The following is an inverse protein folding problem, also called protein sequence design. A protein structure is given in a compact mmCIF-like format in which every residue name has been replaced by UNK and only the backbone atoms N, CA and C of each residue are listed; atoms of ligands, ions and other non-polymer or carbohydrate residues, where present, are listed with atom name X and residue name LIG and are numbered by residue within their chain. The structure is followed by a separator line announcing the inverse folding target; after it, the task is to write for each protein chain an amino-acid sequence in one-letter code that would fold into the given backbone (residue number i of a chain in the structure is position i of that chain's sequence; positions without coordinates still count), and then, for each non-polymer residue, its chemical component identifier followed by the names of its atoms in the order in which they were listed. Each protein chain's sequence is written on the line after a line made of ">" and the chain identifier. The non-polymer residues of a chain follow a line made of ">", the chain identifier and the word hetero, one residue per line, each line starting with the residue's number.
data_IF_695865290361
#
_entry.id   IF_695865290361
#
_cell.length_a   1.000
_cell.length_b   1.000
_cell.length_c   1.000
_cell.angle_alpha   90.00
_cell.angle_beta   90.00
_cell.angle_gamma   90.00
#
_symmetry.space_group_name_H-M   'P 1'
#
loop_
_entity.id
_entity.type
_entity.pdbx_description
1 polymer ?
#
# COMPACT_ATOMS: atom_id res chain seq x y z
N UNK A 1 52.87 12.91 -32.93
CA UNK A 1 51.79 13.08 -31.67
C UNK A 1 50.50 13.28 -32.81
N UNK A 2 49.31 12.49 -33.05
CA UNK A 2 47.95 11.95 -33.33
C UNK A 2 46.95 10.68 -33.70
N UNK A 3 48.05 9.28 -33.07
CA UNK A 3 47.45 8.76 -33.20
C UNK A 3 47.07 7.52 -32.38
N UNK A 4 47.58 7.88 -31.32
CA UNK A 4 47.43 7.07 -29.84
C UNK A 4 45.28 7.95 -29.22
N UNK A 5 45.24 9.32 -29.74
CA UNK A 5 43.67 9.69 -29.00
C UNK A 5 42.98 8.70 -29.41
N UNK A 6 42.79 8.34 -30.88
CA UNK A 6 41.98 7.71 -31.06
C UNK A 6 41.14 6.58 -30.56
N UNK A 7 42.39 5.54 -30.18
CA UNK A 7 42.27 4.33 -29.46
C UNK A 7 41.42 4.49 -28.13
N UNK A 8 41.91 6.01 -27.73
CA UNK A 8 41.19 6.22 -26.15
C UNK A 8 39.65 6.85 -26.92
N UNK A 9 39.35 6.85 -27.85
CA UNK A 9 38.04 7.41 -27.60
C UNK A 9 37.12 5.96 -27.71
N UNK A 10 37.58 5.05 -28.42
CA UNK A 10 36.34 3.45 -28.68
C UNK A 10 36.38 3.10 -27.11
N UNK A 11 37.12 2.78 -26.72
CA UNK A 11 37.29 2.20 -25.62
C UNK A 11 36.21 2.56 -24.45
N UNK A 12 36.08 4.23 -24.35
CA UNK A 12 34.41 4.37 -23.43
C UNK A 12 33.22 4.25 -23.65
N UNK A 13 33.35 3.74 -25.37
CA UNK A 13 31.49 3.57 -25.52
C UNK A 13 31.49 1.93 -25.35
N UNK A 14 32.38 0.98 -24.48
CA UNK A 14 31.79 -0.50 -24.41
C UNK A 14 31.39 -0.20 -22.90
N UNK A 15 31.48 0.73 -22.00
CA UNK A 15 30.73 1.14 -20.49
C UNK A 15 29.02 0.48 -21.01
N UNK A 16 28.46 1.22 -21.43
CA UNK A 16 26.73 1.53 -21.10
C UNK A 16 26.19 0.06 -21.59
N UNK A 17 26.42 -1.29 -20.25
CA UNK A 17 25.57 -1.88 -20.40
C UNK A 17 24.58 -1.28 -19.52
N UNK A 18 23.68 -0.68 -20.28
CA UNK A 18 22.23 -0.38 -19.76
C UNK A 18 21.94 -1.99 -20.02
N UNK A 19 21.80 -2.66 -18.90
CA UNK A 19 20.29 -3.70 -18.98
C UNK A 19 19.15 -3.29 -18.95
N UNK A 20 18.53 -2.69 -19.31
CA UNK A 20 17.44 -2.71 -19.65
C UNK A 20 16.85 -3.36 -20.87
N UNK A 21 16.69 -4.55 -21.04
CA UNK A 21 15.72 -5.08 -21.73
C UNK A 21 14.74 -5.80 -21.12
N UNK A 22 13.65 -5.35 -20.13
CA UNK A 22 12.21 -5.84 -20.74
C UNK A 22 11.98 -5.38 -21.59
N UNK A 23 11.46 -6.58 -22.31
CA UNK A 23 10.78 -6.37 -23.59
C UNK A 23 9.73 -5.44 -23.66
N UNK A 24 9.93 -4.31 -23.83
CA UNK A 24 9.27 -3.04 -23.99
C UNK A 24 8.47 -3.34 -25.46
N UNK A 25 6.78 -3.87 -25.38
CA UNK A 25 5.99 -3.87 -26.05
C UNK A 25 5.42 -2.41 -26.68
N UNK A 26 6.37 -1.47 -26.71
CA UNK A 26 5.54 -0.21 -27.47
C UNK A 26 4.22 0.05 -27.00
N UNK A 27 4.06 -0.14 -25.76
CA UNK A 27 2.93 0.57 -25.04
C UNK A 27 3.56 1.85 -24.19
N UNK A 28 3.38 3.10 -24.34
CA UNK A 28 3.29 4.19 -23.72
C UNK A 28 2.53 4.67 -22.17
N UNK A 29 2.52 3.16 -21.90
CA UNK A 29 1.40 3.12 -20.72
C UNK A 29 2.23 3.48 -19.32
N UNK A 30 2.28 4.61 -19.03
CA UNK A 30 2.97 5.27 -17.91
C UNK A 30 1.95 5.35 -16.68
N UNK A 31 0.81 4.19 -16.49
CA UNK A 31 -0.10 4.13 -15.59
C UNK A 31 0.71 3.44 -14.63
N UNK A 32 1.94 2.84 -14.28
CA UNK A 32 2.87 2.36 -13.32
C UNK A 32 3.65 3.67 -12.73
N UNK A 33 3.32 4.86 -13.38
CA UNK A 33 4.14 6.12 -12.68
C UNK A 33 2.62 6.90 -12.47
N UNK A 34 1.75 6.25 -12.21
CA UNK A 34 0.09 7.18 -12.03
C UNK A 34 0.52 7.15 -10.47
N UNK A 35 -0.01 8.10 -9.65
CA UNK A 35 -0.43 8.40 -8.33
C UNK A 35 -1.80 8.42 -8.16
N UNK A 36 -2.72 8.02 -8.81
CA UNK A 36 -4.42 7.83 -9.08
C UNK A 36 -4.55 6.20 -9.45
N UNK A 37 -5.35 5.47 -8.16
CA UNK A 37 -5.67 4.38 -8.99
C UNK A 37 -7.33 4.57 -9.24
N UNK A 38 -7.25 4.24 -10.84
CA UNK A 38 -8.79 3.78 -11.37
C UNK A 38 -9.39 2.63 -11.04
N UNK A 39 -10.29 3.25 -10.14
CA UNK A 39 -11.59 1.34 -9.70
C UNK A 39 -12.96 1.57 -10.52
N UNK A 40 -12.91 0.12 -11.24
CA UNK A 40 -14.40 0.07 -11.79
C UNK A 40 -15.13 -0.58 -11.25
N UNK A 41 -16.37 0.35 -10.65
CA UNK A 41 -17.65 -0.39 -10.15
C UNK A 41 -18.50 -1.01 -11.06
N UNK A 42 -18.61 -2.35 -11.33
CA UNK A 42 -19.25 -2.80 -12.25
C UNK A 42 -20.05 -1.78 -13.51
N UNK A 43 -20.75 -1.36 -13.87
CA UNK A 43 -20.89 -0.75 -15.11
C UNK A 43 -21.81 0.83 -14.55
N UNK A 44 -21.01 0.75 -12.97
CA UNK A 44 -21.45 2.26 -13.00
C UNK A 44 -20.84 3.40 -13.01
N UNK A 45 -19.58 3.19 -12.89
CA UNK A 45 -18.49 4.33 -13.26
C UNK A 45 -17.36 3.91 -12.74
N UNK A 46 -16.27 4.96 -12.92
CA UNK A 46 -14.90 4.38 -12.65
C UNK A 46 -14.94 5.58 -11.31
N UNK A 47 -14.21 4.90 -10.00
CA UNK A 47 -13.74 6.09 -8.54
C UNK A 47 -12.25 6.20 -9.20
N UNK A 48 -11.98 7.23 -9.21
CA UNK A 48 -10.25 7.84 -8.96
C UNK A 48 -9.76 7.82 -7.65
N UNK A 49 -8.78 6.92 -7.14
CA UNK A 49 -8.62 7.13 -5.75
C UNK A 49 -7.38 7.88 -5.93
N UNK A 50 -7.18 9.21 -4.94
CA UNK A 50 -5.46 9.29 -5.45
C UNK A 50 -4.29 8.48 -3.88
N UNK A 51 -3.29 8.15 -4.57
CA UNK A 51 -2.88 7.50 -4.26
C UNK A 51 -1.32 8.05 -2.92
N UNK A 52 -0.48 7.70 -2.04
CA UNK A 52 0.16 8.16 -1.79
C UNK A 52 1.57 8.48 -1.89
N UNK A 53 2.10 7.55 -2.66
CA UNK A 53 2.85 7.32 -3.45
C UNK A 53 2.49 6.38 -5.11
N UNK A 54 3.48 6.53 -6.17
CA UNK A 54 3.10 6.15 -7.05
C UNK A 54 2.68 4.62 -7.37
N UNK A 55 2.09 3.75 -7.98
CA UNK A 55 2.01 2.31 -8.08
C UNK A 55 3.65 1.68 -8.12
N UNK A 56 4.42 2.02 -8.93
CA UNK A 56 5.59 1.37 -9.43
C UNK A 56 6.49 1.52 -7.98
N UNK A 57 6.67 2.89 -7.41
CA UNK A 57 7.01 2.81 -6.09
C UNK A 57 6.61 1.59 -5.52
N UNK A 58 5.18 1.84 -4.85
CA UNK A 58 4.80 1.03 -4.30
C UNK A 58 5.05 -0.76 -4.05
N UNK A 59 5.24 -1.04 -5.80
CA UNK A 59 6.15 -2.38 -5.85
C UNK A 59 6.67 -3.09 -4.77
N UNK A 60 7.73 -2.42 -4.77
CA UNK A 60 8.76 -2.80 -3.74
C UNK A 60 8.40 -2.76 -2.23
N UNK A 61 7.02 -2.86 -2.08
CA UNK A 61 6.61 -3.65 -0.59
C UNK A 61 6.67 -4.86 -0.89
N UNK A 62 7.30 -5.18 0.74
CA UNK A 62 7.53 -6.47 0.70
C UNK A 62 6.39 -7.18 1.04
N UNK A 63 5.88 -8.39 1.44
CA UNK A 63 4.79 -9.23 1.42
C UNK A 63 4.91 -10.25 2.73
N UNK A 64 4.83 -10.39 3.81
CA UNK A 64 4.76 -11.32 4.66
C UNK A 64 3.79 -12.63 5.32
N UNK A 65 3.48 -13.94 4.85
CA UNK A 65 2.10 -14.42 5.57
C UNK A 65 0.82 -13.68 4.46
N UNK A 66 1.09 -13.18 3.44
CA UNK A 66 -0.17 -12.62 2.92
C UNK A 66 -0.05 -12.36 1.25
N UNK A 67 -0.74 -11.74 0.75
CA UNK A 67 -0.72 -11.85 -1.21
C UNK A 67 -1.66 -10.66 -1.26
N UNK A 68 -1.74 -9.74 -2.56
CA UNK A 68 -3.17 -8.61 -3.28
C UNK A 68 -4.34 -9.39 -2.84
N UNK A 69 -4.27 -10.40 -3.63
CA UNK A 69 -5.31 -11.86 -3.43
C UNK A 69 -6.34 -11.66 -2.46
N UNK A 70 -5.52 -11.81 -1.29
CA UNK A 70 -5.82 -12.66 -0.37
C UNK A 70 -6.45 -10.97 0.82
N UNK A 71 -5.70 -10.00 0.54
CA UNK A 71 -6.26 -8.80 1.17
C UNK A 71 -7.54 -8.30 0.22
N UNK A 72 -7.60 -8.12 -1.26
CA UNK A 72 -8.73 -8.42 -1.52
C UNK A 72 -9.96 -9.22 -1.32
N UNK A 73 -9.85 -10.26 -1.44
CA UNK A 73 -11.02 -11.19 -0.71
C UNK A 73 -11.47 -10.58 0.73
N UNK A 74 -10.17 -10.92 1.71
CA UNK A 74 -10.77 -10.02 3.15
C UNK A 74 -11.38 -8.69 2.87
N UNK A 75 -11.04 -7.72 2.56
CA UNK A 75 -11.69 -6.55 1.75
C UNK A 75 -13.17 -6.63 1.54
N UNK A 76 -13.21 -7.77 0.08
CA UNK A 76 -14.28 -7.46 -0.41
C UNK A 76 -15.27 -9.03 -0.31
N UNK A 77 -15.23 -9.54 0.47
CA UNK A 77 -16.03 -11.09 0.81
C UNK A 77 -16.96 -10.61 1.76
N UNK A 78 -17.05 -9.33 2.45
CA UNK A 78 -18.23 -9.34 3.81
C UNK A 78 -18.31 -10.56 4.67
N UNK A 79 -17.16 -11.25 4.92
CA UNK A 79 -16.91 -11.86 5.93
C UNK A 79 -16.78 -10.85 7.38
N UNK A 80 -15.69 -10.00 7.69
CA UNK A 80 -15.77 -8.80 8.15
C UNK A 80 -16.67 -7.96 8.20
N UNK A 81 -17.42 -7.52 9.26
CA UNK A 81 -18.31 -6.24 9.79
C UNK A 81 -17.58 -4.96 9.99
N UNK A 82 -16.56 -5.06 10.93
CA UNK A 82 -15.92 -4.13 11.67
C UNK A 82 -14.46 -4.02 11.07
N UNK A 83 -14.11 -3.11 10.88
CA UNK A 83 -12.82 -2.55 10.21
C UNK A 83 -11.95 -1.98 11.08
N UNK A 84 -11.52 -2.29 12.32
CA UNK A 84 -10.58 -1.82 13.37
C UNK A 84 -9.29 -0.77 13.20
N UNK A 85 -9.00 0.33 13.26
CA UNK A 85 -7.53 0.84 13.40
C UNK A 85 -6.11 1.01 14.30
N UNK A 86 -5.21 0.13 14.02
CA UNK A 86 -4.79 0.00 15.21
C UNK A 86 -3.52 0.99 15.01
N UNK A 87 -3.21 1.80 16.12
CA UNK A 87 -1.97 3.08 15.61
C UNK A 87 -1.46 3.69 16.87
N UNK A 88 -0.07 3.84 16.78
CA UNK A 88 -0.04 5.01 17.96
C UNK A 88 -0.14 6.48 17.78
N UNK A 89 -1.31 6.87 18.14
CA UNK A 89 -1.42 8.03 18.37
C UNK A 89 -0.38 9.38 18.96
N UNK A 90 0.63 8.79 19.33
CA UNK A 90 1.21 9.40 20.63
C UNK A 90 2.53 9.32 20.01
N UNK A 91 3.14 8.89 18.97
CA UNK A 91 4.55 8.98 18.71
C UNK A 91 4.11 8.64 17.09
N UNK A 92 3.26 8.88 16.15
CA UNK A 92 3.01 9.27 15.47
C UNK A 92 3.60 10.94 14.42
N UNK A 93 3.97 11.32 13.46
CA UNK A 93 4.07 12.26 12.96
C UNK A 93 3.12 12.66 12.07
N UNK A 94 2.07 14.08 11.52
CA UNK A 94 1.32 14.28 11.30
C UNK A 94 1.37 13.64 9.63
N UNK A 95 2.46 13.02 9.13
CA UNK A 95 2.81 12.73 8.04
C UNK A 95 2.06 10.76 8.04
N UNK A 96 2.46 10.51 9.37
CA UNK A 96 2.10 8.97 9.60
C UNK A 96 0.82 9.01 9.62
N UNK A 97 0.20 10.14 10.57
CA UNK A 97 -1.39 9.83 11.11
C UNK A 97 -1.96 10.10 9.84
N UNK A 98 -1.60 10.89 8.60
CA UNK A 98 -2.34 10.87 7.35
C UNK A 98 -2.38 9.92 6.63
N UNK A 99 -1.33 8.98 6.93
CA UNK A 99 -1.66 7.83 5.61
C UNK A 99 -2.61 6.61 6.55
N UNK A 100 -2.64 7.02 7.56
CA UNK A 100 -4.20 5.55 8.22
C UNK A 100 -4.93 6.91 8.48
N UNK A 101 -5.51 8.29 8.43
CA UNK A 101 -6.36 8.63 7.66
C UNK A 101 -7.15 8.42 6.04
N UNK A 102 -5.75 8.38 5.39
CA UNK A 102 -5.97 7.65 3.86
C UNK A 102 -6.94 6.30 3.83
N UNK A 103 -6.09 5.63 4.45
CA UNK A 103 -6.68 4.37 4.14
C UNK A 103 -8.39 4.10 4.90
N UNK A 104 -8.62 5.14 6.42
CA UNK A 104 -10.00 5.13 6.31
C UNK A 104 -10.86 6.06 5.25
N UNK A 105 -10.62 7.09 5.03
CA UNK A 105 -11.09 7.45 3.29
C UNK A 105 -11.59 6.72 2.37
N UNK A 106 -10.33 5.85 2.35
CA UNK A 106 -10.80 5.10 1.16
C UNK A 106 -11.77 4.13 1.44
N UNK A 107 -11.38 3.75 2.16
CA UNK A 107 -12.36 2.68 2.83
C UNK A 107 -14.02 3.43 3.04
N UNK A 108 -14.13 4.34 3.66
CA UNK A 108 -15.17 5.13 3.38
C UNK A 108 -15.74 5.30 2.23
N UNK A 109 -15.20 5.88 1.32
CA UNK A 109 -15.67 5.75 -0.47
C UNK A 109 -16.20 4.99 -1.03
N UNK A 110 -16.19 3.77 -0.65
CA UNK A 110 -16.41 2.20 -0.66
C UNK A 110 -17.28 1.45 0.08
N UNK A 111 -18.06 2.18 0.89
CA UNK A 111 -18.57 1.83 2.39
C UNK A 111 -20.26 1.45 1.91
N UNK A 112 -20.32 2.32 0.65
CA UNK A 112 -21.83 1.69 0.08
C UNK A 112 -22.07 0.33 -0.46
N UNK A 113 -20.44 0.12 -0.94
CA UNK A 113 -20.32 -1.35 -2.25
C UNK A 113 -19.78 -2.25 -1.18
N UNK A 114 -18.93 -2.31 -0.06
CA UNK A 114 -18.33 -3.12 1.12
C UNK A 114 -18.12 -2.54 2.51
N UNK A 115 -19.81 -2.38 2.83
CA UNK A 115 -20.30 -1.69 4.13
C UNK A 115 -19.30 -2.29 5.36
N UNK A 116 -18.65 -1.52 6.00
CA UNK A 116 -18.18 -1.87 7.54
C UNK A 116 -18.43 -0.77 8.21
N UNK A 117 -18.51 -1.71 9.55
CA UNK A 117 -18.15 -0.19 10.75
C UNK A 117 -16.83 -0.09 11.11
N UNK A 118 -16.25 1.07 10.32
CA UNK A 118 -14.70 1.91 10.96
C UNK A 118 -14.89 2.48 12.00
N UNK A 119 -13.83 1.93 12.84
CA UNK A 119 -13.60 2.60 14.25
C UNK A 119 -12.37 2.32 14.65
N UNK A 120 -11.67 3.09 15.98
CA UNK A 120 -10.40 2.91 16.54
C UNK A 120 -10.58 2.87 18.04
N UNK A 121 -9.80 3.01 19.03
CA UNK A 121 -10.14 2.85 20.18
C UNK A 121 -10.67 3.72 21.30
N UNK A 122 -10.75 5.05 20.37
CA UNK A 122 -11.99 6.33 20.93
C UNK A 122 -13.21 5.92 21.04
N UNK A 123 -13.55 4.80 20.18
CA UNK A 123 -14.94 4.35 20.51
C UNK A 123 -15.25 3.80 21.65
N UNK A 124 -14.44 3.52 22.47
CA UNK A 124 -14.76 2.22 23.46
C UNK A 124 -14.00 2.72 24.79
N UNK A 125 -14.56 2.43 26.39
CA UNK A 125 -14.34 3.11 27.19
C UNK A 125 -13.04 2.58 28.43
N UNK A 126 -12.35 0.79 27.50
CA UNK A 126 -12.22 0.15 28.06
C UNK A 126 -11.01 -0.56 27.46
N UNK A 127 -9.67 -0.79 27.81
CA UNK A 127 -9.04 -1.63 26.93
C UNK A 127 -9.47 -3.18 27.12
N UNK A 128 -10.27 -3.57 27.79
CA UNK A 128 -10.47 -4.69 27.39
C UNK A 128 -11.77 -5.27 26.22
N UNK A 129 -12.57 -4.02 26.18
CA UNK A 129 -13.70 -4.25 24.76
C UNK A 129 -12.49 -3.66 23.91
N UNK A 130 -11.62 -3.10 24.03
CA UNK A 130 -10.77 -3.08 22.33
C UNK A 130 -10.35 -4.19 22.21
N UNK A 131 -9.59 -5.32 23.47
CA UNK A 131 -9.31 -6.31 22.96
C UNK A 131 -10.38 -7.66 22.51
N UNK A 132 -11.31 -7.31 22.71
CA UNK A 132 -12.28 -8.03 22.27
C UNK A 132 -12.85 -7.71 20.74
N UNK A 133 -12.86 -6.47 20.43
CA UNK A 133 -13.19 -6.34 18.99
C UNK A 133 -12.12 -6.68 18.27
N UNK A 134 -11.10 -5.92 18.84
CA UNK A 134 -9.46 -6.37 18.18
C UNK A 134 -9.41 -8.37 17.76
N UNK A 135 -9.70 -9.28 18.66
CA UNK A 135 -9.84 -10.41 18.69
C UNK A 135 -11.38 -10.72 17.82
N UNK A 136 -12.21 -10.51 17.68
CA UNK A 136 -13.53 -11.03 17.34
C UNK A 136 -13.83 -11.20 15.86
N UNK A 137 -14.25 -12.75 15.30
CA UNK A 137 -13.76 -13.02 14.26
C UNK A 137 -14.64 -12.24 13.14
N UNK A 138 -15.40 -11.15 13.55
CA UNK A 138 -16.20 -10.20 12.62
C UNK A 138 -15.38 -9.00 12.65
N UNK A 139 -14.00 -8.96 13.22
CA UNK A 139 -12.92 -7.61 12.81
C UNK A 139 -11.91 -8.01 11.99
N UNK A 140 -11.65 -7.03 10.98
CA UNK A 140 -10.84 -7.23 10.38
C UNK A 140 -9.70 -5.46 11.13
N UNK A 141 -8.30 -6.48 11.27
CA UNK A 141 -7.48 -5.15 12.00
C UNK A 141 -6.79 -4.40 11.41
N UNK A 142 -6.79 -3.45 11.25
CA UNK A 142 -5.80 -2.63 10.22
C UNK A 142 -4.18 -2.11 11.51
N UNK A 143 -3.74 -2.62 11.44
CA UNK A 143 -2.53 -1.84 12.47
C UNK A 143 -1.60 -1.15 11.34
N UNK A 144 -1.25 0.13 11.96
CA UNK A 144 -0.36 0.97 10.59
C UNK A 144 0.40 1.01 11.83
N UNK A 145 2.12 0.87 11.56
CA UNK A 145 3.10 1.03 12.74
C UNK A 145 4.20 1.45 12.08
N UNK A 146 5.05 2.43 12.45
CA UNK A 146 6.89 2.66 12.39
C UNK A 146 7.09 1.37 12.40
N UNK A 147 8.24 0.57 11.50
CA UNK A 147 8.95 -0.74 11.70
C UNK A 147 10.63 0.16 11.65
N UNK A 148 11.20 -0.66 11.17
CA UNK A 148 12.70 -1.52 11.21
C UNK A 148 13.15 -1.51 9.86
N UNK A 149 11.95 -2.09 8.94
CA UNK A 149 12.60 -2.48 8.00
C UNK A 149 12.06 -1.64 7.12
N UNK A 150 12.18 -1.77 5.57
CA UNK A 150 11.63 -1.01 4.57
C UNK A 150 10.25 -0.92 4.18
N UNK A 151 8.95 -0.48 3.38
CA UNK A 151 7.96 -1.07 2.92
C UNK A 151 8.08 -2.41 3.59
N UNK A 152 6.48 -2.73 3.65
CA UNK A 152 6.22 -4.10 4.62
C UNK A 152 4.59 -4.36 4.80
N UNK A 153 3.87 -5.49 4.13
CA UNK A 153 2.55 -5.64 4.52
C UNK A 153 2.55 -7.06 5.36
N UNK A 154 2.48 -7.12 6.65
CA UNK A 154 2.58 -8.74 7.29
C UNK A 154 0.95 -8.91 7.46
N UNK A 155 0.25 -10.31 7.55
CA UNK A 155 -0.79 -10.60 7.92
C UNK A 155 -0.70 -11.71 8.96
N UNK A 156 -1.39 -11.58 10.32
CA UNK A 156 -1.59 -12.24 11.29
C UNK A 156 -2.74 -12.43 11.74
N UNK A 157 -3.32 -13.70 11.94
CA UNK A 157 -4.87 -14.29 11.59
C UNK A 157 -5.48 -13.04 11.15
N UNK A 158 -6.58 -12.11 11.88
CA UNK A 158 -7.57 -11.30 11.08
C UNK A 158 -6.96 -9.85 11.24
N UNK A 159 -5.22 -9.58 11.54
CA UNK A 159 -4.66 -8.32 11.40
C UNK A 159 -3.81 -7.84 10.14
N UNK A 160 -3.81 -6.88 9.47
CA UNK A 160 -2.97 -6.81 8.90
C UNK A 160 -2.02 -5.62 9.27
N UNK A 161 -0.67 -5.70 9.17
CA UNK A 161 0.30 -5.05 9.87
C UNK A 161 1.04 -4.52 8.68
N UNK A 162 1.19 -2.81 8.30
CA UNK A 162 1.31 -1.74 7.49
C UNK A 162 2.38 -1.30 7.98
N UNK A 163 3.84 -1.47 7.87
CA UNK A 163 5.15 -0.82 8.14
C UNK A 163 5.96 0.05 7.08
N UNK A 164 6.62 0.60 7.50
CA UNK A 164 7.95 1.43 7.21
C UNK A 164 9.20 1.86 8.00
N UNK A 165 10.22 2.15 7.68
CA UNK A 165 11.10 2.83 8.64
C UNK A 165 11.52 4.67 8.27
N UNK A 166 10.62 4.60 7.33
CA UNK A 166 9.95 6.23 7.11
C UNK A 166 8.81 6.57 6.52
N UNK A 167 8.53 7.98 6.44
CA UNK A 167 7.19 8.38 6.12
C UNK A 167 7.03 7.93 4.71
N UNK A 168 7.88 7.89 3.69
CA UNK A 168 7.40 7.37 2.47
C UNK A 168 7.74 5.88 2.52
N UNK A 169 8.33 4.90 3.18
CA UNK A 169 8.34 3.74 3.27
C UNK A 169 6.60 3.28 4.05
N UNK A 170 6.65 3.81 4.32
CA UNK A 170 4.97 3.84 4.85
C UNK A 170 3.95 4.18 3.64
N UNK A 171 4.11 5.11 3.01
CA UNK A 171 3.14 5.77 2.12
C UNK A 171 3.62 4.60 0.99
N UNK A 172 4.51 4.14 0.15
CA UNK A 172 4.40 3.08 -0.04
C UNK A 172 3.96 1.88 0.42
N UNK A 173 3.96 1.10 1.96
CA UNK A 173 3.16 0.05 1.54
C UNK A 173 2.04 0.75 1.97
N UNK A 174 1.28 1.59 2.32
CA UNK A 174 -0.14 1.97 2.05
C UNK A 174 -0.79 1.82 0.86
N UNK A 175 -0.14 2.73 0.13
CA UNK A 175 -0.07 2.59 -1.26
C UNK A 175 -0.55 0.98 -1.88
N UNK A 176 0.41 0.27 -1.80
CA UNK A 176 0.54 -1.73 -1.99
C UNK A 176 -0.90 -1.94 -1.53
N UNK A 177 -1.39 -1.76 -0.21
CA UNK A 177 -2.69 -2.01 0.56
C UNK A 177 -3.96 -1.62 0.09
N UNK A 178 -4.14 -0.36 -0.41
CA UNK A 178 -4.82 -0.02 -1.06
C UNK A 178 -5.06 -0.36 -2.29
N UNK A 179 -4.36 -0.36 -3.63
CA UNK A 179 -3.94 -1.58 -4.57
C UNK A 179 -4.53 -2.58 -4.55
N UNK A 180 -3.96 -3.70 -3.55
CA UNK A 180 -4.48 -4.78 -3.21
C UNK A 180 -5.76 -4.69 -2.39
N UNK A 181 -6.62 -4.12 -1.96
CA UNK A 181 -7.68 -4.16 -1.60
C UNK A 181 -8.47 -4.26 -3.05
N UNK A 182 -8.23 -3.39 -4.07
CA UNK A 182 -9.04 -3.79 -5.33
C UNK A 182 -8.34 -4.47 -6.09
N UNK A 183 -7.52 -5.48 -6.37
CA UNK A 183 -7.04 -6.15 -7.06
C UNK A 183 -7.88 -7.23 -7.16
#
# INVERSE_FOLDING_TARGET
>A
MNKIVLILSLVLMSSFCLCTDKTDSGSDDLSDYDNNLEVHIGENGIINIPLKSTINESDSTTFTNTTDSEIARDYKSGTYKIIYFDYDKTNMTVGEANVVLHIASVIGTFNTIYPYVVVDDTVYNSTADIEKVKNSNITLTINISKGLTPANIEKYNNTYIIKGNSLEELEKAETRFVIAMFS
#
